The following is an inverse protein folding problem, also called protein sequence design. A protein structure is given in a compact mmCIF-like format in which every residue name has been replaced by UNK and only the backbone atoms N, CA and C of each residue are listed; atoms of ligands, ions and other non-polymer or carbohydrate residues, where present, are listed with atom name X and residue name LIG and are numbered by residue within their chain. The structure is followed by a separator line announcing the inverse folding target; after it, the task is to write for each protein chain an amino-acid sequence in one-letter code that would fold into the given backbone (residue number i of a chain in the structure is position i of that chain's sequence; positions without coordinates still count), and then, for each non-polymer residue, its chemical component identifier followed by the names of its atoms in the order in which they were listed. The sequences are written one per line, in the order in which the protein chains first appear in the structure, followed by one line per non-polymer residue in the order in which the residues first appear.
data_IF_300274943141
#
_entry.id   IF_300274943141
#
_cell.length_a   1.000
_cell.length_b   1.000
_cell.length_c   1.000
_cell.angle_alpha   90.00
_cell.angle_beta   90.00
_cell.angle_gamma   90.00
#
_symmetry.space_group_name_H-M   'P 1'
#
loop_
_entity.id
_entity.type
_entity.pdbx_description
1 polymer ?
#
# COMPACT_ATOMS: atom_id res chain seq x y z
N UNK A 1 -21.53 -31.63 -2.81
CA UNK A 1 -20.04 -32.39 -3.00
C UNK A 1 -19.28 -31.88 -4.68
N UNK A 2 -19.85 -30.71 -5.16
CA UNK A 2 -19.44 -30.33 -6.34
C UNK A 2 -18.29 -28.79 -5.90
N UNK A 3 -17.90 -28.81 -5.47
CA UNK A 3 -17.13 -27.77 -5.21
C UNK A 3 -15.70 -28.04 -5.39
N UNK A 4 -15.44 -29.07 -4.74
CA UNK A 4 -14.25 -29.72 -5.24
C UNK A 4 -13.96 -30.36 -7.06
N UNK A 5 -14.75 -30.45 -7.48
CA UNK A 5 -15.17 -30.67 -8.75
C UNK A 5 -14.70 -29.58 -9.76
N UNK A 6 -13.26 -29.26 -9.53
CA UNK A 6 -13.05 -28.15 -10.31
C UNK A 6 -12.90 -28.08 -11.78
N UNK A 7 -12.72 -29.70 -11.94
CA UNK A 7 -12.98 -30.07 -13.74
C UNK A 7 -14.15 -29.92 -14.44
N UNK A 8 -15.29 -29.95 -13.62
CA UNK A 8 -16.65 -29.29 -14.36
C UNK A 8 -17.34 -27.97 -14.68
N UNK A 9 -16.33 -26.84 -14.61
CA UNK A 9 -16.05 -25.81 -14.62
C UNK A 9 -17.06 -24.93 -13.94
N UNK A 10 -17.19 -23.97 -13.67
CA UNK A 10 -18.10 -23.32 -12.57
C UNK A 10 -17.10 -22.33 -11.34
N UNK A 11 -16.37 -22.08 -12.02
CA UNK A 11 -14.90 -21.47 -10.64
C UNK A 11 -15.52 -20.05 -10.79
N UNK A 12 -16.25 -19.21 -9.87
CA UNK A 12 -16.48 -17.98 -9.56
C UNK A 12 -14.95 -17.59 -9.42
N UNK A 13 -14.43 -16.30 -10.45
CA UNK A 13 -13.36 -15.57 -10.48
C UNK A 13 -13.28 -14.97 -8.63
N UNK A 14 -14.51 -14.35 -8.64
CA UNK A 14 -15.04 -13.89 -7.46
C UNK A 14 -14.58 -14.68 -5.92
N UNK A 15 -15.15 -15.64 -6.10
CA UNK A 15 -14.79 -16.45 -4.49
C UNK A 15 -13.43 -16.73 -4.56
N UNK A 16 -12.39 -17.07 -5.87
CA UNK A 16 -10.87 -17.12 -5.38
C UNK A 16 -10.84 -15.86 -4.98
N UNK A 17 -11.07 -14.66 -5.78
CA UNK A 17 -10.74 -13.26 -5.07
C UNK A 17 -10.84 -12.97 -3.68
N UNK A 18 -11.99 -13.52 -3.28
CA UNK A 18 -12.63 -13.29 -1.55
C UNK A 18 -11.62 -13.86 -1.12
N UNK A 19 -11.70 -14.97 -0.85
CA UNK A 19 -10.53 -16.13 -0.14
C UNK A 19 -9.01 -15.74 -0.48
N UNK A 20 -8.74 -15.65 -1.48
CA UNK A 20 -7.02 -15.09 -1.68
C UNK A 20 -6.65 -14.02 -0.91
N UNK A 21 -7.35 -12.44 -0.83
CA UNK A 21 -7.74 -11.46 0.05
C UNK A 21 -7.56 -11.81 1.31
N UNK A 22 -8.51 -12.66 1.71
CA UNK A 22 -8.69 -13.18 3.17
C UNK A 22 -7.34 -13.91 4.03
N UNK A 23 -7.14 -14.80 3.26
CA UNK A 23 -5.88 -15.63 3.08
C UNK A 23 -4.29 -14.45 3.27
N UNK A 24 -4.28 -13.97 2.02
CA UNK A 24 -2.97 -12.60 1.96
C UNK A 24 -3.00 -11.83 3.79
N UNK A 25 -4.54 -10.96 4.02
CA UNK A 25 -4.60 -10.71 5.37
C UNK A 25 -4.41 -11.20 6.71
N UNK A 26 -4.67 -12.86 6.71
CA UNK A 26 -4.46 -13.45 7.35
C UNK A 26 -2.66 -13.83 7.37
N UNK A 27 -2.01 -13.82 6.40
CA UNK A 27 -0.80 -14.37 6.42
C UNK A 27 0.24 -12.85 6.71
N UNK A 28 -0.27 -12.04 6.09
CA UNK A 28 -0.02 -10.62 6.69
C UNK A 28 0.23 -10.32 8.34
N UNK A 29 -0.74 -10.67 9.13
CA UNK A 29 -1.34 -10.33 10.40
C UNK A 29 -0.26 -11.75 10.95
N UNK A 30 -0.32 -12.97 10.84
CA UNK A 30 0.47 -13.86 11.14
C UNK A 30 1.99 -13.19 11.33
N UNK A 31 2.51 -12.78 10.37
CA UNK A 31 3.59 -11.83 10.33
C UNK A 31 4.60 -10.93 10.37
N UNK A 32 3.36 -10.53 11.25
CA UNK A 32 3.19 -8.72 11.39
C UNK A 32 3.87 -7.37 10.57
N UNK A 33 3.34 -8.58 8.46
CA UNK A 33 3.45 -7.70 7.57
C UNK A 33 2.48 -6.55 7.94
N UNK A 34 2.77 -5.45 7.38
CA UNK A 34 2.00 -4.22 6.99
C UNK A 34 1.24 -4.04 5.64
N UNK A 35 0.08 -5.23 5.44
CA UNK A 35 -0.66 -5.21 4.32
C UNK A 35 -0.31 -4.78 2.92
N UNK A 36 -0.65 -3.10 3.29
CA UNK A 36 -0.75 -2.36 2.45
C UNK A 36 0.29 -2.45 1.71
N UNK A 37 2.00 -2.53 2.04
CA UNK A 37 3.28 -2.55 1.54
C UNK A 37 3.65 -3.64 0.68
N UNK A 38 2.57 -4.71 1.37
CA UNK A 38 3.03 -6.18 0.82
C UNK A 38 1.85 -6.00 -0.92
N UNK A 39 0.64 -5.15 -0.38
CA UNK A 39 0.07 -5.17 -1.53
C UNK A 39 0.54 -4.15 -2.52
N UNK A 40 1.38 -3.36 -2.38
CA UNK A 40 2.04 -2.35 -3.14
C UNK A 40 2.79 -3.04 -4.22
N UNK A 41 3.66 -4.31 -3.24
CA UNK A 41 4.41 -4.70 -4.25
C UNK A 41 4.33 -5.77 -4.89
N UNK A 42 2.81 -6.46 -4.64
CA UNK A 42 2.44 -7.89 -5.23
C UNK A 42 1.11 -7.07 -6.58
N UNK A 43 0.63 -6.42 -5.90
CA UNK A 43 -0.85 -5.91 -6.63
C UNK A 43 -0.73 -5.72 -8.12
N UNK A 44 0.83 -4.33 -8.56
CA UNK A 44 1.27 -4.18 -10.12
C UNK A 44 1.03 -4.88 -11.05
N UNK A 45 1.79 -6.83 -9.79
CA UNK A 45 1.88 -7.81 -10.88
C UNK A 45 0.86 -8.45 -11.22
N UNK A 46 -0.40 -8.19 -10.72
CA UNK A 46 -1.93 -8.74 -11.11
C UNK A 46 -2.68 -7.99 -12.99
N UNK A 47 -2.05 -6.80 -12.83
CA UNK A 47 -2.04 -6.45 -14.20
C UNK A 47 -1.14 -7.17 -15.26
N UNK A 48 0.25 -7.91 -14.97
CA UNK A 48 0.68 -8.61 -15.90
C UNK A 48 0.04 -10.26 -15.96
N UNK A 49 -0.59 -10.83 -14.56
CA UNK A 49 -1.07 -11.94 -14.53
C UNK A 49 -2.73 -11.69 -15.80
N UNK A 50 -3.27 -10.42 -15.71
CA UNK A 50 -4.52 -10.23 -16.17
C UNK A 50 -4.23 -10.06 -18.19
N UNK A 51 -2.97 -9.34 -18.30
CA UNK A 51 -3.10 -9.45 -19.64
C UNK A 51 -2.74 -11.14 -19.86
N UNK A 52 -2.20 -11.54 -19.34
CA UNK A 52 -1.90 -12.88 -19.76
C UNK A 52 -3.16 -14.02 -20.10
N UNK A 53 -3.43 -13.43 -18.61
CA UNK A 53 -4.73 -14.17 -18.31
C UNK A 53 -6.02 -14.31 -19.58
N UNK A 54 -5.83 -12.85 -20.63
CA UNK A 54 -7.00 -12.53 -21.08
C UNK A 54 -6.68 -12.99 -22.38
N UNK A 55 -5.75 -13.86 -22.70
CA UNK A 55 -5.36 -15.28 -23.75
C UNK A 55 -6.23 -16.31 -23.60
N UNK A 56 -6.31 -16.43 -22.69
CA UNK A 56 -7.47 -17.30 -22.52
C UNK A 56 -8.70 -17.29 -22.62
N UNK A 57 -9.17 -16.35 -22.86
CA UNK A 57 -10.87 -15.87 -23.53
C UNK A 57 -10.58 -16.20 -24.66
N UNK A 58 -9.38 -16.32 -25.57
CA UNK A 58 -9.14 -15.95 -27.02
C UNK A 58 -9.20 -17.32 -27.34
N UNK A 59 -8.15 -18.36 -26.48
CA UNK A 59 -8.43 -19.36 -26.72
C UNK A 59 -9.97 -20.47 -26.78
N UNK A 60 -10.44 -19.81 -25.64
CA UNK A 60 -11.97 -20.24 -25.36
C UNK A 60 -13.20 -19.66 -26.41
N UNK A 61 -12.83 -18.95 -27.06
CA UNK A 61 -13.57 -18.07 -27.90
C UNK A 61 -14.83 -17.09 -27.20
N UNK A 62 -14.25 -16.35 -26.31
CA UNK A 62 -15.10 -16.26 -25.29
C UNK A 62 -14.77 -14.70 -24.79
N UNK A 63 -16.12 -13.70 -24.04
CA UNK A 63 -15.89 -12.52 -23.65
C UNK A 63 -15.39 -11.36 -24.92
N UNK A 64 -15.86 -11.69 -25.70
CA UNK A 64 -15.32 -10.75 -27.45
C UNK A 64 -16.73 -9.51 -27.78
N UNK A 65 -15.73 -8.68 -28.53
CA UNK A 65 -17.04 -7.61 -28.21
C UNK A 65 -17.89 -7.38 -29.59
N UNK A 66 -18.71 -6.61 -29.97
CA UNK A 66 -19.59 -6.29 -30.59
C UNK A 66 -18.80 -7.20 -32.33
N UNK A 67 -20.09 -7.56 -33.03
CA UNK A 67 -19.91 -8.15 -34.52
C UNK A 67 -19.36 -6.95 -35.52
N UNK A 68 -18.39 -7.34 -35.95
CA UNK A 68 -17.86 -6.81 -36.91
C UNK A 68 -17.28 -7.09 -38.67
N UNK A 69 -17.16 -6.42 -39.50
CA UNK A 69 -16.78 -6.65 -40.82
C UNK A 69 -15.64 -7.37 -40.71
N UNK A 70 -15.16 -8.26 -41.75
CA UNK A 70 -14.51 -8.93 -42.22
C UNK A 70 -12.88 -7.61 -42.64
N UNK A 71 -13.06 -6.69 -43.00
CA UNK A 71 -11.81 -5.81 -42.92
C UNK A 71 -11.68 -5.31 -42.02
N UNK A 72 -12.39 -5.24 -40.93
CA UNK A 72 -11.90 -5.18 -39.46
C UNK A 72 -10.29 -5.39 -39.24
N UNK A 73 -10.00 -6.68 -39.68
CA UNK A 73 -8.86 -7.14 -39.33
C UNK A 73 -8.07 -6.96 -40.40
N UNK A 74 -7.93 -6.38 -41.48
CA UNK A 74 -6.89 -5.54 -42.79
C UNK A 74 -5.94 -4.66 -41.84
N UNK A 75 -4.62 -5.25 -41.49
CA UNK A 75 -3.75 -4.56 -41.05
C UNK A 75 -2.92 -5.13 -39.78
N UNK A 76 -2.64 -4.13 -38.68
CA UNK A 76 -1.98 -4.96 -37.71
C UNK A 76 -2.64 -5.70 -36.92
N UNK A 77 -3.81 -6.00 -37.31
CA UNK A 77 -4.83 -7.13 -36.09
C UNK A 77 -5.08 -8.75 -37.28
N UNK A 78 -4.47 -8.76 -38.27
CA UNK A 78 -4.49 -9.55 -39.49
C UNK A 78 -4.19 -11.05 -38.94
N UNK A 79 -3.55 -11.14 -37.93
CA UNK A 79 -2.87 -12.41 -36.89
C UNK A 79 -4.36 -12.35 -35.63
N UNK A 80 -5.13 -12.03 -35.73
CA UNK A 80 -6.07 -12.35 -34.86
C UNK A 80 -7.40 -12.74 -35.55
N UNK A 81 -7.36 -12.58 -36.82
CA UNK A 81 -8.82 -12.78 -38.05
C UNK A 81 -9.32 -13.99 -38.09
N UNK A 82 -8.45 -15.46 -38.05
CA UNK A 82 -8.93 -16.47 -37.72
C UNK A 82 -9.86 -17.09 -36.87
N UNK A 83 -8.68 -16.72 -35.35
CA UNK A 83 -8.93 -16.79 -34.20
C UNK A 83 -10.38 -16.04 -33.75
N UNK A 84 -10.98 -14.75 -34.42
CA UNK A 84 -11.54 -14.01 -34.32
C UNK A 84 -13.29 -14.15 -35.20
N UNK A 85 -13.30 -15.44 -35.77
CA UNK A 85 -14.55 -15.63 -36.96
C UNK A 85 -14.95 -16.77 -36.08
N UNK A 86 -16.40 -16.26 -35.48
CA UNK A 86 -16.84 -17.37 -34.36
C UNK A 86 -18.42 -17.61 -35.29
N UNK A 87 -18.88 -18.88 -35.35
CA UNK A 87 -20.10 -18.86 -35.86
C UNK A 87 -20.37 -18.40 -37.16
N UNK A 88 -19.46 -18.29 -37.71
CA UNK A 88 -19.77 -17.44 -39.08
C UNK A 88 -19.18 -15.97 -39.25
N UNK A 89 -19.60 -15.40 -37.88
CA UNK A 89 -19.51 -13.94 -38.13
C UNK A 89 -17.93 -13.40 -36.99
N UNK A 90 -17.17 -12.28 -37.69
CA UNK A 90 -16.26 -11.48 -37.21
C UNK A 90 -16.69 -10.69 -35.98
N UNK A 91 -15.30 -10.62 -34.75
CA UNK A 91 -15.98 -10.01 -33.55
C UNK A 91 -14.91 -9.49 -33.09
N UNK A 92 -14.99 -7.93 -32.36
CA UNK A 92 -14.16 -7.28 -32.01
C UNK A 92 -13.12 -7.74 -30.56
N UNK A 93 -11.77 -7.86 -30.81
CA UNK A 93 -11.11 -8.91 -29.92
C UNK A 93 -10.69 -7.86 -28.43
N UNK A 94 -11.59 -7.89 -28.06
CA UNK A 94 -11.87 -7.37 -26.38
C UNK A 94 -10.47 -7.87 -25.84
N UNK A 95 -10.33 -8.88 -25.91
CA UNK A 95 -9.07 -9.48 -24.75
C UNK A 95 -7.96 -8.92 -25.26
N UNK A 96 -7.44 -8.69 -26.47
CA UNK A 96 -6.46 -8.13 -27.10
C UNK A 96 -6.37 -6.94 -26.50
N UNK A 97 -7.12 -5.88 -26.19
CA UNK A 97 -6.95 -4.50 -26.16
C UNK A 97 -7.10 -4.79 -24.67
N UNK A 98 -7.54 -5.38 -23.71
CA UNK A 98 -7.49 -5.50 -22.11
C UNK A 98 -6.20 -6.14 -22.28
N UNK A 99 -5.56 -6.87 -22.70
CA UNK A 99 -4.54 -7.48 -22.41
C UNK A 99 -3.22 -6.16 -22.65
N UNK A 100 -3.19 -5.92 -24.09
CA UNK A 100 -2.44 -4.82 -24.41
C UNK A 100 -2.29 -3.59 -23.23
N UNK A 101 -3.36 -3.26 -22.78
CA UNK A 101 -3.71 -2.01 -21.44
C UNK A 101 -3.48 -2.30 -20.49
N UNK A 102 -3.75 -3.74 -19.68
CA UNK A 102 -2.93 -4.32 -18.32
C UNK A 102 -1.65 -4.66 -18.87
N UNK A 103 -0.75 -4.71 -20.15
CA UNK A 103 0.58 -4.98 -20.21
C UNK A 103 1.19 -3.63 -19.83
N UNK A 104 0.59 -2.70 -20.37
CA UNK A 104 1.12 -0.99 -20.33
C UNK A 104 0.97 -0.58 -19.22
N UNK A 105 -0.09 -0.62 -18.57
CA UNK A 105 -0.48 -0.25 -17.07
C UNK A 105 0.95 -0.96 -16.19
N UNK A 106 1.07 -2.13 -16.07
CA UNK A 106 2.16 -3.21 -15.41
C UNK A 106 3.43 -2.43 -15.64
N UNK A 107 3.47 -1.97 -17.15
CA UNK A 107 5.48 -1.27 -17.13
C UNK A 107 4.77 0.15 -16.94
N UNK A 108 4.03 1.13 -16.87
CA UNK A 108 3.67 2.58 -16.57
C UNK A 108 4.14 2.27 -14.73
N UNK A 109 3.02 1.59 -14.27
CA UNK A 109 3.27 1.25 -12.63
C UNK A 109 4.56 0.94 -12.32
N UNK A 110 5.76 -0.04 -12.91
CA UNK A 110 6.46 -0.91 -12.44
C UNK A 110 8.06 0.37 -12.34
N UNK A 111 7.75 0.71 -13.97
CA UNK A 111 8.90 1.81 -14.40
C UNK A 111 9.18 3.23 -14.26
N UNK A 112 7.70 3.54 -13.90
CA UNK A 112 7.86 4.85 -13.78
C UNK A 112 7.07 5.19 -12.12
N UNK A 113 5.94 4.93 -11.81
CA UNK A 113 5.13 5.32 -10.80
C UNK A 113 5.97 4.51 -9.54
N UNK A 114 6.92 3.44 -9.58
CA UNK A 114 7.29 2.89 -8.54
C UNK A 114 8.18 3.84 -8.18
N UNK A 115 9.03 4.45 -9.09
CA UNK A 115 10.34 5.16 -8.17
C UNK A 115 9.96 6.79 -8.02
N UNK A 116 8.60 7.32 -7.80
CA UNK A 116 7.87 8.62 -7.64
C UNK A 116 6.93 8.12 -6.33
N UNK A 117 6.68 7.15 -6.21
CA UNK A 117 6.00 6.41 -4.91
C UNK A 117 6.17 6.79 -3.54
N UNK A 118 5.64 7.76 -3.06
CA UNK A 118 6.31 8.05 -1.26
C UNK A 118 5.54 7.49 -0.43
N UNK A 119 3.70 7.47 -0.63
CA UNK A 119 3.14 6.94 0.11
C UNK A 119 2.50 5.79 -0.05
N UNK A 120 2.20 4.88 1.24
CA UNK A 120 1.45 3.90 1.88
C UNK A 120 0.33 3.62 0.46
N UNK A 121 0.34 2.59 -0.01
CA UNK A 121 -1.14 1.93 -0.82
C UNK A 121 -1.01 2.86 -2.37
N UNK A 122 -0.37 3.35 -2.64
CA UNK A 122 0.33 3.99 -3.97
C UNK A 122 0.35 3.86 -5.17
N UNK A 123 0.60 2.72 -5.36
CA UNK A 123 1.09 1.33 -6.41
C UNK A 123 -0.13 0.77 -6.41
N UNK A 124 -0.70 0.35 -5.27
CA UNK A 124 -2.19 -0.54 -5.43
C UNK A 124 -3.21 0.60 -5.59
N UNK A 125 -3.30 1.92 -5.47
CA UNK A 125 -3.95 2.65 -5.70
C UNK A 125 -4.10 3.08 -7.43
N UNK A 126 -2.94 3.33 -8.05
CA UNK A 126 -2.71 3.24 -9.02
C UNK A 126 -3.26 2.24 -10.03
N UNK A 127 -3.15 0.88 -9.87
CA UNK A 127 -3.43 -0.43 -9.99
C UNK A 127 -4.56 -0.20 -10.54
N UNK A 128 -6.18 0.15 -9.43
CA UNK A 128 -7.18 0.20 -8.92
C UNK A 128 -7.94 1.50 -9.79
N UNK A 129 -6.91 2.70 -9.85
CA UNK A 129 -6.97 3.47 -11.31
C UNK A 129 -7.00 3.21 -12.58
N UNK A 130 -6.07 2.35 -12.53
CA UNK A 130 -5.72 1.97 -14.38
C UNK A 130 -6.72 1.00 -15.16
N UNK A 131 -6.70 0.01 -13.79
CA UNK A 131 -7.76 -1.39 -14.18
C UNK A 131 -9.37 -0.91 -14.43
N UNK A 132 -9.57 -0.31 -13.15
CA UNK A 132 -10.88 0.72 -13.30
C UNK A 132 -11.45 0.95 -14.28
N UNK A 133 -10.18 2.12 -15.05
CA UNK A 133 -10.53 2.94 -16.45
C UNK A 133 -10.59 2.12 -17.65
N UNK A 134 -9.68 1.15 -17.28
CA UNK A 134 -9.82 0.47 -18.82
C UNK A 134 -10.68 -0.77 -18.96
N UNK A 135 -11.25 -1.23 -17.38
CA UNK A 135 -12.48 -2.35 -17.55
C UNK A 135 -14.13 -1.45 -17.85
N UNK A 136 -13.68 -0.22 -17.26
CA UNK A 136 -15.20 0.07 -17.72
C UNK A 136 -15.00 0.67 -18.89
N UNK A 137 -14.16 0.82 -19.82
CA UNK A 137 -14.32 0.94 -21.06
C UNK A 137 -14.24 -0.26 -22.20
N UNK A 138 -13.68 -1.16 -21.73
CA UNK A 138 -13.33 -2.91 -22.64
C UNK A 138 -14.75 -3.11 -22.26
N UNK A 139 -15.82 -2.88 -20.85
CA UNK A 139 -17.10 -3.42 -20.59
C UNK A 139 -18.14 -2.53 -21.55
N UNK A 140 -18.47 -1.71 -21.86
CA UNK A 140 -18.47 -0.46 -22.64
C UNK A 140 -19.25 -1.23 -24.27
N UNK A 141 -18.62 -1.77 -24.77
CA UNK A 141 -18.32 -2.64 -25.77
C UNK A 141 -18.79 -4.20 -25.58
N UNK A 142 -18.67 -4.90 -24.85
CA UNK A 142 -19.35 -5.96 -24.33
C UNK A 142 -20.75 -6.15 -24.75
N UNK A 143 -21.55 -7.43 -25.58
CA UNK A 143 -22.75 -7.58 -25.47
C UNK A 143 -23.42 -9.20 -24.07
N UNK A 144 -22.14 -9.82 -24.11
CA UNK A 144 -22.60 -10.51 -22.58
C UNK A 144 -22.41 -10.32 -21.03
N UNK A 145 -23.13 -8.50 -21.06
CA UNK A 145 -22.99 -8.51 -19.98
C UNK A 145 -23.78 -8.26 -18.95
N UNK A 146 -23.70 -8.47 -17.55
CA UNK A 146 -25.13 -8.35 -16.48
C UNK A 146 -25.12 -7.13 -16.21
N UNK A 147 -26.01 -6.56 -15.96
CA UNK A 147 -26.54 -5.86 -15.91
C UNK A 147 -27.16 -5.15 -14.32
N UNK A 148 -27.21 -3.83 -13.57
CA UNK A 148 -27.47 -3.34 -12.14
C UNK A 148 -28.00 -1.99 -12.85
N UNK A 149 -29.57 -2.17 -12.55
CA UNK A 149 -29.92 -0.81 -13.29
C UNK A 149 -29.45 -0.80 -14.67
N UNK A 150 -29.54 0.39 -15.12
CA UNK A 150 -28.51 1.57 -16.43
C UNK A 150 -27.48 1.02 -16.34
N UNK A 151 -27.12 0.89 -15.73
CA UNK A 151 -24.98 0.15 -16.01
C UNK A 151 -24.87 -1.35 -16.09
N UNK A 152 -23.80 -1.78 -16.84
CA UNK A 152 -23.39 -2.88 -16.21
C UNK A 152 -22.30 -3.26 -15.05
N UNK A 153 -22.48 -3.84 -14.62
CA UNK A 153 -22.26 -4.74 -13.26
C UNK A 153 -20.51 -4.25 -12.58
N UNK A 154 -20.14 -4.75 -13.98
CA UNK A 154 -18.86 -4.56 -14.42
C UNK A 154 -17.85 -2.99 -14.24
N UNK A 155 -19.56 -2.28 -14.91
CA UNK A 155 -18.85 -0.71 -15.04
C UNK A 155 -19.06 -0.06 -13.12
N UNK A 156 -19.93 -0.77 -12.88
CA UNK A 156 -20.21 -0.09 -11.44
C UNK A 156 -19.12 -0.59 -10.52
N UNK A 157 -18.33 -1.25 -10.78
CA UNK A 157 -17.41 -2.35 -10.12
C UNK A 157 -16.17 -1.03 -10.68
N UNK A 158 -15.88 -0.78 -11.63
CA UNK A 158 -15.07 -0.02 -12.04
C UNK A 158 -14.94 1.46 -11.33
N UNK A 159 -16.20 1.64 -11.66
CA UNK A 159 -16.47 3.40 -10.72
C UNK A 159 -15.94 3.00 -9.22
N UNK A 160 -16.29 2.08 -8.77
CA UNK A 160 -15.80 1.52 -7.11
C UNK A 160 -14.24 1.63 -7.21
N UNK A 161 -13.67 0.84 -8.20
CA UNK A 161 -12.65 0.93 -7.97
C UNK A 161 -11.66 1.84 -8.08
N UNK A 162 -12.10 2.66 -9.56
CA UNK A 162 -11.58 3.89 -9.43
C UNK A 162 -11.36 5.00 -8.42
N UNK A 163 -12.61 5.42 -7.50
CA UNK A 163 -12.89 6.18 -6.21
C UNK A 163 -11.62 5.18 -5.49
N UNK A 164 -12.03 4.37 -5.03
CA UNK A 164 -10.75 3.97 -4.14
C UNK A 164 -9.74 4.16 -4.16
N UNK A 165 -9.04 3.86 -5.61
CA UNK A 165 -8.33 3.87 -6.18
C UNK A 165 -7.38 5.19 -5.96
N UNK A 166 -7.92 6.41 -5.98
CA UNK A 166 -7.45 7.50 -6.08
C UNK A 166 -7.87 8.14 -4.22
N UNK A 167 -8.38 7.38 -3.55
CA UNK A 167 -8.14 7.53 -2.03
C UNK A 167 -6.95 7.24 -1.59
N UNK A 168 -6.73 5.67 -1.65
CA UNK A 168 -5.61 4.98 -1.87
C UNK A 168 -3.96 6.19 -2.67
N UNK A 169 -4.13 6.21 -3.37
CA UNK A 169 -3.02 7.32 -4.52
C UNK A 169 -2.96 8.41 -3.82
N UNK A 170 -3.72 8.90 -3.02
CA UNK A 170 -3.35 10.58 -2.59
C UNK A 170 -3.18 10.62 -1.02
N UNK A 171 -3.08 9.10 -0.53
CA UNK A 171 -2.77 9.02 0.98
C UNK A 171 -3.47 8.55 1.87
N UNK A 172 -4.70 8.55 1.45
CA UNK A 172 -5.99 7.95 2.37
C UNK A 172 -5.13 7.32 3.97
N UNK A 173 -5.44 6.50 3.16
CA UNK A 173 -4.44 4.88 4.22
C UNK A 173 -3.60 5.68 5.13
N UNK A 174 -2.25 6.86 4.55
CA UNK A 174 -1.41 7.24 5.69
C UNK A 174 -2.28 7.86 6.76
N UNK A 175 -2.89 9.00 5.92
CA UNK A 175 -3.59 10.20 6.84
C UNK A 175 -4.66 9.51 8.61
N UNK A 176 -4.84 8.03 7.30
CA UNK A 176 -6.05 7.56 8.85
C UNK A 176 -5.54 6.48 9.66
N UNK A 177 -4.62 5.92 9.11
CA UNK A 177 -4.26 4.60 9.71
C UNK A 177 -2.48 4.66 10.16
N UNK A 178 -1.38 5.94 9.79
CA UNK A 178 -0.16 5.96 9.77
C UNK A 178 -0.02 6.98 10.81
N UNK A 179 0.12 6.64 12.27
CA UNK A 179 0.75 7.52 13.20
C UNK A 179 2.08 7.73 12.61
N UNK A 180 2.31 9.01 12.40
CA UNK A 180 4.20 9.46 12.52
C UNK A 180 4.79 9.64 13.54
N UNK A 181 6.14 8.76 13.44
CA UNK A 181 6.84 8.09 14.19
C UNK A 181 7.31 9.69 14.91
N UNK A 182 7.16 9.95 16.38
CA UNK A 182 7.36 10.78 16.86
C UNK A 182 8.82 10.55 17.46
N UNK A 183 9.60 11.77 17.03
CA UNK A 183 11.43 11.20 17.45
C UNK A 183 11.19 12.27 18.57
N UNK A 184 11.50 11.61 19.62
CA UNK A 184 11.82 12.19 20.80
C UNK A 184 13.00 12.42 21.02
N UNK A 185 14.02 13.72 20.57
CA UNK A 185 15.47 13.44 21.39
C UNK A 185 15.68 13.84 22.69
N UNK A 186 16.03 12.98 23.50
CA UNK A 186 16.83 14.06 25.08
C UNK A 186 18.15 15.26 24.41
N UNK A 187 17.80 16.17 25.80
CA UNK A 187 18.24 17.47 25.14
C UNK A 187 19.43 17.32 26.13
N UNK A 188 19.79 17.24 27.20
CA UNK A 188 20.52 17.41 27.95
C UNK A 188 21.96 16.01 27.29
N UNK A 189 22.87 16.56 27.19
CA UNK A 189 24.32 15.46 26.31
C UNK A 189 24.06 15.06 25.67
N UNK A 190 22.78 15.49 24.33
CA UNK A 190 22.62 14.86 23.40
C UNK A 190 22.28 16.07 22.16
N UNK A 191 21.03 17.03 22.65
CA UNK A 191 21.54 18.26 21.41
C UNK A 191 21.93 19.80 22.12
N UNK A 192 21.94 19.72 23.60
CA UNK A 192 22.55 20.52 24.05
C UNK A 192 23.66 19.81 25.02
N UNK A 193 24.86 20.51 25.46
CA UNK A 193 26.38 20.21 26.23
C UNK A 193 25.58 21.12 27.72
N UNK A 194 25.02 20.63 28.62
CA UNK A 194 24.77 21.01 29.88
C UNK A 194 25.52 21.02 30.81
N UNK A 195 26.25 20.07 30.87
CA UNK A 195 27.42 19.63 31.67
C UNK A 195 27.91 20.69 32.87
N UNK A 196 28.48 21.81 31.88
CA UNK A 196 29.16 23.12 32.97
C UNK A 196 27.68 24.02 33.36
N UNK A 197 26.90 23.97 33.11
CA UNK A 197 25.52 24.42 33.59
C UNK A 197 25.19 23.68 35.09
N UNK A 198 24.87 22.34 34.73
CA UNK A 198 24.54 21.29 35.45
C UNK A 198 25.77 21.13 37.25
N UNK A 199 26.90 20.95 36.35
CA UNK A 199 27.97 21.53 37.50
C UNK A 199 27.69 22.87 38.38
N UNK A 200 27.63 24.22 37.45
CA UNK A 200 27.53 25.06 38.97
C UNK A 200 26.34 25.20 39.35
N UNK A 201 25.32 24.74 38.64
CA UNK A 201 24.20 24.87 39.68
C UNK A 201 24.37 23.76 41.50
N UNK A 202 24.98 22.18 41.17
CA UNK A 202 25.41 21.43 42.36
C UNK A 202 26.39 22.33 43.18
N UNK A 203 27.53 22.89 42.39
CA UNK A 203 28.14 24.13 43.37
C UNK A 203 27.68 24.64 44.11
N UNK A 204 26.61 25.58 43.75
CA UNK A 204 25.92 26.82 44.48
C UNK A 204 25.38 26.20 45.47
N UNK A 205 24.54 25.05 45.08
CA UNK A 205 23.64 24.12 46.09
C UNK A 205 24.63 23.90 47.25
N UNK A 206 25.75 22.92 47.09
CA UNK A 206 26.77 22.82 48.07
C UNK A 206 27.05 23.62 48.68
N UNK A 207 27.36 25.47 48.39
CA UNK A 207 27.60 26.57 48.87
C UNK A 207 26.78 26.64 49.87
N UNK A 208 25.68 26.65 49.08
CA UNK A 208 24.09 27.68 50.14
C UNK A 208 23.99 26.17 50.86
N UNK A 209 23.71 24.89 51.23
CA UNK A 209 22.90 24.21 51.86
C UNK A 209 24.16 23.31 52.11
N UNK A 210 25.39 23.22 52.34
CA UNK A 210 26.39 21.92 52.60
C UNK A 210 28.00 22.78 52.59
N UNK A 211 29.17 22.31 52.31
CA UNK A 211 30.13 22.82 51.88
C UNK A 211 30.82 22.83 50.83
N UNK A 212 31.46 23.66 50.02
CA UNK A 212 31.35 23.85 48.84
C UNK A 212 32.78 23.11 48.61
N UNK A 213 33.49 22.92 49.73
CA UNK A 213 34.81 21.88 49.43
C UNK A 213 34.67 20.38 49.26
N UNK A 214 33.47 20.33 49.72
CA UNK A 214 32.88 18.96 49.48
C UNK A 214 32.65 18.05 48.02
N UNK A 215 32.38 19.68 47.53
CA UNK A 215 32.24 19.28 45.74
C UNK A 215 33.32 18.64 44.74
N UNK A 216 33.56 17.82 45.02
CA UNK A 216 35.23 17.22 44.44
C UNK A 216 35.36 16.66 43.03
N UNK A 217 35.98 17.00 42.36
CA UNK A 217 35.73 16.41 41.02
C UNK A 217 35.42 14.83 40.59
N UNK A 218 35.03 14.04 41.83
CA UNK A 218 34.44 12.80 41.71
C UNK A 218 33.04 12.95 41.45
N UNK A 219 32.79 13.92 42.83
CA UNK A 219 31.07 14.17 42.46
C UNK A 219 30.30 15.00 41.05
N UNK A 220 31.50 15.89 40.55
CA UNK A 220 31.44 16.89 39.44
C UNK A 220 30.99 15.64 38.02
N UNK A 221 31.66 14.20 38.24
CA UNK A 221 31.12 13.71 37.47
C UNK A 221 30.33 12.51 37.71
N UNK A 222 30.24 12.70 38.72
CA UNK A 222 28.64 11.59 39.38
C UNK A 222 27.22 12.11 39.23
N UNK A 223 27.20 13.39 39.28
CA UNK A 223 26.43 13.99 39.12
C UNK A 223 25.18 14.65 37.87
N UNK A 224 26.23 13.95 36.45
CA UNK A 224 25.90 13.81 35.10
C UNK A 224 25.24 12.63 34.98
N UNK A 225 24.07 12.55 34.92
CA UNK A 225 23.21 11.39 33.66
C UNK A 225 22.34 10.97 35.29
N UNK A 226 22.52 10.93 36.24
CA UNK A 226 21.32 10.27 36.91
C UNK A 226 19.86 11.19 37.48
N UNK A 227 18.93 11.12 37.93
CA UNK A 227 17.64 11.90 38.03
C UNK A 227 18.48 13.14 39.10
N UNK A 228 18.05 14.21 39.01
CA UNK A 228 18.05 15.12 40.04
C UNK A 228 17.48 14.88 41.53
N UNK A 229 16.50 14.40 41.75
CA UNK A 229 15.78 14.01 42.95
C UNK A 229 16.69 12.86 43.56
N UNK A 230 17.14 11.94 42.85
CA UNK A 230 17.98 10.64 43.67
C UNK A 230 19.31 11.36 44.17
N UNK A 231 20.05 12.60 43.40
CA UNK A 231 20.99 12.75 43.73
C UNK A 231 21.30 13.65 45.29
N UNK A 232 19.73 14.78 44.99
CA UNK A 232 19.47 15.06 46.15
C UNK A 232 19.58 14.70 47.29
N UNK A 233 18.78 13.75 47.58
CA UNK A 233 18.60 12.46 48.37
C UNK A 233 19.68 11.95 48.75
N UNK A 234 21.05 11.69 47.91
CA UNK A 234 21.83 11.13 48.23
C UNK A 234 23.09 12.42 49.30
N UNK A 235 23.01 13.59 48.65
CA UNK A 235 23.97 14.44 48.92
C UNK A 235 23.60 15.69 50.25
N UNK A 236 22.25 15.39 50.07
CA UNK A 236 21.25 16.24 51.09
C UNK A 236 19.76 15.96 51.29
N UNK A 237 20.06 14.61 52.84
CA UNK A 237 18.99 14.10 53.28
C UNK A 237 18.08 14.78 53.65
N UNK A 238 18.34 15.52 54.38
CA UNK A 238 17.89 16.22 55.69
C UNK A 238 17.18 17.37 54.66
N UNK A 239 17.11 17.64 53.70
CA UNK A 239 16.39 18.59 52.54
C UNK A 239 15.40 18.08 52.12
N UNK A 240 14.13 19.12 52.30
CA UNK A 240 12.81 18.74 52.18
C UNK A 240 13.19 19.10 50.20
N UNK A 241 12.70 18.49 49.48
CA UNK A 241 12.76 18.50 47.75
C UNK A 241 11.56 19.02 47.53
N UNK A 242 10.63 19.29 48.21
CA UNK A 242 9.32 20.39 48.10
C UNK A 242 10.00 22.33 48.25
N UNK A 243 10.94 22.32 49.10
CA UNK A 243 11.23 23.59 49.35
C UNK A 243 12.70 24.14 48.17
N UNK A 244 12.92 23.49 46.87
CA UNK A 244 13.65 23.65 46.20
C UNK A 244 13.66 24.26 44.85
#
# INVERSE_FOLDING_TARGET
INIIRIWDGGLAFHGGFVFGLIAAIMVCRKYNAPFIKVADSVVPTVLLAQGIGRWGNFVNQECHGVEVSESYFDGILFFLKDGMHINGHYYVPSFFYESVLCILGFILIIFVLRKTATKRGQLTGAYLIWYGIVRFFIEAGRTDSLFVGSLKTAQVTSILFVIAGLLLYFGLYDRLFYEKPTIVFDLDGTIQDSTEAIIKSYKATFKKYGNENDFTADKQVEVLGPPLNDMFKKYFPDLNTDEL
#
